data_IF_377386870072
#
_entry.id   IF_377386870072
#
_cell.length_a   1.000
_cell.length_b   1.000
_cell.length_c   1.000
_cell.angle_alpha   90.00
_cell.angle_beta   90.00
_cell.angle_gamma   90.00
#
_symmetry.space_group_name_H-M   'P 1'
#
loop_
_entity.id
_entity.type
_entity.pdbx_description
1 polymer ?
#
# COMPACT_ATOMS: atom_id res chain seq x y z
N UNK A 1 -12.91 -9.77 4.15
CA UNK A 1 -13.55 -8.65 3.73
C UNK A 1 -13.80 -7.92 5.48
N UNK A 2 -14.48 -8.79 5.94
CA UNK A 2 -14.38 -8.21 7.59
C UNK A 2 -13.55 -7.65 8.38
N UNK A 3 -12.29 -8.89 7.80
CA UNK A 3 -11.56 -8.80 9.04
C UNK A 3 -10.42 -7.43 8.71
N UNK A 4 -10.11 -7.46 7.59
CA UNK A 4 -9.02 -6.52 6.77
C UNK A 4 -9.60 -5.11 7.54
N UNK A 5 -11.43 -4.98 7.37
CA UNK A 5 -12.04 -3.31 7.56
C UNK A 5 -12.16 -3.53 8.69
N UNK A 6 -11.95 -4.30 10.19
CA UNK A 6 -12.43 -4.13 11.42
C UNK A 6 -10.59 -4.11 11.70
N UNK A 7 -9.37 -4.51 10.94
CA UNK A 7 -8.12 -4.08 11.03
C UNK A 7 -7.74 -2.96 10.89
N UNK A 8 -8.15 -2.45 9.84
CA UNK A 8 -8.23 -0.68 9.34
C UNK A 8 -8.69 0.11 10.83
N UNK A 9 -9.65 -0.20 10.91
CA UNK A 9 -10.28 0.82 11.68
C UNK A 9 -9.85 1.04 13.22
N UNK A 10 -9.23 -0.39 13.89
CA UNK A 10 -8.65 -0.67 15.35
C UNK A 10 -7.00 -0.18 15.05
N UNK A 11 -6.05 -0.34 14.02
CA UNK A 11 -5.20 0.29 13.47
C UNK A 11 -5.05 2.06 13.80
N UNK A 12 -5.74 2.42 13.35
CA UNK A 12 -5.67 3.78 12.55
C UNK A 12 -6.62 4.23 13.62
N UNK A 13 -7.52 4.01 14.71
CA UNK A 13 -8.60 4.81 15.53
C UNK A 13 -9.28 5.38 14.61
N UNK A 14 -9.63 4.88 13.93
CA UNK A 14 -10.86 5.12 13.05
C UNK A 14 -12.57 4.29 12.98
N UNK A 15 -13.15 5.04 13.00
CA UNK A 15 -14.69 4.22 12.64
C UNK A 15 -14.74 3.60 11.56
N UNK A 16 -15.04 1.92 11.53
CA UNK A 16 -15.38 1.56 10.07
C UNK A 16 -16.21 1.88 9.50
N UNK A 17 -16.71 3.61 9.57
CA UNK A 17 -17.34 4.14 9.17
C UNK A 17 -16.63 4.95 7.62
N UNK A 18 -15.70 5.00 8.34
CA UNK A 18 -14.63 6.18 7.74
C UNK A 18 -13.45 5.88 6.50
N UNK A 19 -13.75 3.86 6.80
CA UNK A 19 -12.55 3.14 5.98
C UNK A 19 -13.09 3.19 4.71
N UNK A 20 -12.61 4.11 3.45
CA UNK A 20 -13.28 3.68 2.32
C UNK A 20 -13.68 2.28 1.45
N UNK A 21 -14.19 2.00 0.73
CA UNK A 21 -14.30 0.36 0.18
C UNK A 21 -13.07 -0.29 -0.25
N UNK A 22 -12.83 1.27 -0.99
CA UNK A 22 -11.39 1.37 -2.19
C UNK A 22 -9.73 1.01 -1.20
N UNK A 23 -9.87 1.18 -0.06
CA UNK A 23 -8.82 1.62 0.50
C UNK A 23 -8.40 -0.15 1.26
N UNK A 24 -9.96 -0.87 1.77
CA UNK A 24 -9.56 -2.12 2.37
C UNK A 24 -8.97 -3.10 0.74
N UNK A 25 -9.69 -2.36 -0.32
CA UNK A 25 -9.70 -3.52 -1.93
C UNK A 25 -8.08 -3.28 -2.05
N UNK A 26 -7.60 -2.29 -1.99
CA UNK A 26 -5.80 -1.74 -2.26
C UNK A 26 -5.11 -2.94 -1.65
N UNK A 27 -5.33 -2.54 -0.29
CA UNK A 27 -5.12 -3.40 0.68
C UNK A 27 -4.86 -4.98 0.66
N UNK A 28 -6.25 -5.39 0.08
CA UNK A 28 -6.77 -6.68 -0.04
C UNK A 28 -5.77 -7.36 -1.33
N UNK A 29 -5.84 -6.89 -3.00
CA UNK A 29 -5.61 -6.95 -3.42
C UNK A 29 -3.59 -6.90 -3.59
N UNK A 30 -2.73 -6.11 -3.12
CA UNK A 30 -1.84 -6.08 -2.53
C UNK A 30 -0.97 -7.00 -1.81
N UNK A 31 -1.84 -7.91 -0.91
CA UNK A 31 -1.90 -8.72 -0.33
C UNK A 31 -2.07 -10.33 -0.90
N UNK A 32 -3.14 -10.02 -1.74
CA UNK A 32 -3.45 -11.16 -2.83
C UNK A 32 -2.03 -11.46 -3.90
N UNK A 33 -1.41 -10.37 -4.72
CA UNK A 33 -0.63 -10.87 -5.10
C UNK A 33 0.72 -11.24 -4.46
N UNK A 34 0.93 -10.84 -3.49
CA UNK A 34 2.39 -11.72 -2.67
C UNK A 34 1.67 -12.82 -2.12
N UNK A 35 0.45 -13.09 -1.63
CA UNK A 35 0.29 -14.74 -1.26
C UNK A 35 0.22 -15.74 -2.62
N UNK A 36 -0.41 -15.42 -3.42
CA UNK A 36 -0.43 -16.24 -4.98
C UNK A 36 0.76 -15.91 -5.58
N UNK A 37 1.96 -15.44 -5.28
CA UNK A 37 3.32 -15.51 -6.00
C UNK A 37 3.35 -14.85 -7.22
N UNK A 38 2.57 -13.97 -7.17
CA UNK A 38 2.22 -13.08 -8.70
C UNK A 38 3.13 -12.24 -8.82
N UNK A 39 3.60 -11.24 -7.72
CA UNK A 39 4.59 -10.67 -7.48
C UNK A 39 5.55 -11.01 -6.28
N UNK A 40 6.93 -11.05 -6.46
CA UNK A 40 7.61 -10.90 -5.13
C UNK A 40 7.77 -9.61 -4.24
N UNK A 41 7.19 -8.80 -4.61
CA UNK A 41 7.31 -6.85 -3.90
C UNK A 41 6.29 -6.48 -4.49
N UNK A 42 5.35 -5.14 -3.44
CA UNK A 42 4.30 -4.85 -3.78
C UNK A 42 5.15 -3.35 -3.48
N UNK A 43 4.57 -2.12 -4.44
CA UNK A 43 4.65 -0.90 -3.71
C UNK A 43 3.18 -0.20 -3.94
N UNK A 44 2.68 0.21 -2.90
CA UNK A 44 1.17 1.25 -3.25
C UNK A 44 1.89 2.72 -3.49
N UNK A 45 1.15 3.28 -4.43
CA UNK A 45 1.40 4.19 -4.23
C UNK A 45 0.20 4.92 -4.70
N UNK A 46 0.06 5.94 -2.99
CA UNK A 46 -1.27 6.70 -2.75
C UNK A 46 -0.62 8.35 -1.60
N UNK A 47 -1.48 9.00 -2.16
CA UNK A 47 -1.04 10.53 -1.06
C UNK A 47 -2.57 10.57 -0.04
N UNK A 48 -2.95 9.46 0.07
CA UNK A 48 -4.07 8.41 1.28
C UNK A 48 -3.78 7.88 2.19
N UNK A 49 -2.80 8.47 3.20
CA UNK A 49 -1.58 8.61 4.52
C UNK A 49 -2.10 7.37 5.24
N UNK A 50 -3.70 7.10 5.37
CA UNK A 50 -4.15 6.24 6.12
C UNK A 50 -4.20 5.07 5.01
N UNK A 51 -4.19 5.12 3.90
CA UNK A 51 -4.45 3.86 3.70
C UNK A 51 -2.94 3.19 3.14
N UNK A 52 -1.48 4.23 3.07
CA UNK A 52 -0.62 4.09 3.28
C UNK A 52 -0.18 2.95 4.03
N UNK A 53 -0.29 3.73 5.06
CA UNK A 53 -0.14 2.94 6.72
C UNK A 53 -0.15 1.92 7.14
N UNK A 54 -1.93 1.70 6.51
CA UNK A 54 -2.79 0.41 6.43
C UNK A 54 -1.80 -0.56 5.94
N UNK A 55 -1.34 -0.31 5.20
CA UNK A 55 -0.39 -1.57 3.96
C UNK A 55 0.61 -1.79 4.56
N UNK A 56 1.67 -0.90 4.78
CA UNK A 56 2.56 -1.02 5.73
C UNK A 56 2.67 -1.79 7.15
N UNK A 57 1.01 -1.71 7.54
CA UNK A 57 1.15 -2.33 9.21
C UNK A 57 0.52 -3.38 8.79
N UNK A 58 -0.43 -3.88 7.79
CA UNK A 58 -1.20 -4.63 7.73
C UNK A 58 -0.43 -6.46 7.24
N UNK A 59 -0.05 -5.92 5.94
CA UNK A 59 0.79 -7.03 4.87
C UNK A 59 1.93 -8.17 5.69
N UNK A 60 2.87 -7.06 6.35
CA UNK A 60 3.70 -8.40 6.93
C UNK A 60 3.15 -8.84 7.80
N UNK A 61 2.18 -8.56 9.00
CA UNK A 61 1.78 -9.85 9.48
C UNK A 61 1.10 -10.89 8.85
N UNK A 62 1.00 -11.20 7.62
CA UNK A 62 0.91 -11.91 6.98
C UNK A 62 1.70 -13.29 6.76
N UNK A 63 3.53 -12.73 7.04
CA UNK A 63 4.38 -13.33 7.27
C UNK A 63 5.20 -13.06 5.52
N UNK A 64 5.34 -11.45 5.36
CA UNK A 64 6.02 -11.16 4.35
C UNK A 64 6.80 -10.50 5.00
N UNK A 65 7.95 -10.08 4.25
CA UNK A 65 8.94 -8.69 4.91
C UNK A 65 8.44 -7.43 4.85
N UNK A 66 9.37 -7.13 5.17
CA UNK A 66 8.62 -5.47 5.75
C UNK A 66 9.03 -4.36 4.11
N UNK A 67 9.90 -5.44 3.54
CA UNK A 67 10.60 -4.57 2.41
C UNK A 67 10.04 -5.26 0.89
N UNK A 68 9.05 -6.11 1.56
CA UNK A 68 8.14 -6.71 0.38
C UNK A 68 6.94 -5.90 0.45
N UNK A 69 6.37 -4.88 0.92
CA UNK A 69 5.74 -3.97 1.01
C UNK A 69 6.30 -2.58 1.24
N UNK A 70 5.96 -1.76 0.32
CA UNK A 70 6.37 0.16 0.51
C UNK A 70 5.41 0.65 0.15
N UNK A 71 4.76 1.58 0.90
CA UNK A 71 4.05 2.91 0.48
C UNK A 71 4.81 3.98 -0.35
N UNK A 72 4.02 4.55 -0.89
CA UNK A 72 4.98 5.65 -1.30
C UNK A 72 4.00 7.16 -1.56
N UNK A 73 4.09 8.21 -1.24
CA UNK A 73 3.56 9.51 -1.61
C UNK A 73 3.69 9.91 -3.06
N UNK A 74 2.81 10.43 -3.75
CA UNK A 74 3.26 10.85 -4.98
C UNK A 74 4.22 11.51 -5.68
N UNK A 75 4.77 12.44 -4.69
CA UNK A 75 6.02 13.23 -4.76
C UNK A 75 7.00 12.24 -4.84
N UNK A 76 7.08 11.45 -3.80
CA UNK A 76 8.53 10.67 -3.62
C UNK A 76 8.54 9.21 -4.82
N UNK A 77 7.29 9.27 -5.35
CA UNK A 77 7.26 7.89 -6.74
C UNK A 77 7.46 9.41 -8.11
N UNK A 78 7.50 10.50 -8.34
CA UNK A 78 7.78 10.91 -8.92
C UNK A 78 9.13 11.74 -8.92
N UNK A 79 9.98 11.44 -7.56
CA UNK A 79 11.57 11.64 -7.24
C UNK A 79 11.97 10.35 -8.11
N UNK A 80 11.38 9.21 -7.78
CA UNK A 80 11.90 7.83 -8.24
C UNK A 80 12.43 7.88 -9.77
N UNK A 81 10.88 8.54 -10.54
CA UNK A 81 10.56 8.37 -11.98
C UNK A 81 12.22 9.34 -12.27
N UNK A 82 12.52 10.60 -11.66
CA UNK A 82 13.11 11.95 -11.93
C UNK A 82 14.67 11.25 -11.90
N UNK A 83 14.84 10.47 -11.39
CA UNK A 83 16.60 10.07 -11.27
C UNK A 83 16.66 8.88 -11.85
N UNK A 84 16.01 7.77 -12.84
CA UNK A 84 15.63 7.91 -13.86
C UNK A 84 15.60 8.20 -15.51
N UNK A 85 15.11 9.71 -15.28
CA UNK A 85 14.62 10.32 -16.42
C UNK A 85 16.03 11.33 -17.36
N UNK A 86 16.19 10.80 -17.90
CA UNK A 86 17.14 11.06 -19.31
C UNK A 86 16.21 11.65 -20.37
N UNK A 87 16.31 13.32 -20.47
CA UNK A 87 15.74 14.21 -21.42
C UNK A 87 16.24 13.79 -22.40
N UNK A 88 15.81 13.56 -23.80
CA UNK A 88 15.92 12.86 -24.57
C UNK A 88 15.71 14.25 -25.99
N UNK A 89 15.29 15.22 -25.33
CA UNK A 89 15.36 16.54 -26.13
C UNK A 89 16.39 17.29 -25.62
N UNK A 90 17.68 17.70 -25.91
CA UNK A 90 18.40 18.80 -25.90
C UNK A 90 18.23 20.15 -26.93
#
# INVERSE_FOLDING_TARGET
>A
MDQARSFIANSSDRSEDIVEKTDTEIVGLALEMLLNDTADRVTVVTNDIPLGEAAEALIPRYGFDNDQVIWLTGDEFADELSDDFVSEFN
#
